data_IF_492619632141
#
_entry.id   IF_492619632141
#
_cell.length_a   1.000
_cell.length_b   1.000
_cell.length_c   1.000
_cell.angle_alpha   90.00
_cell.angle_beta   90.00
_cell.angle_gamma   90.00
#
_symmetry.space_group_name_H-M   'P 1'
#
loop_
_entity.id
_entity.type
_entity.pdbx_description
1 polymer ?
#
# COMPACT_ATOMS: atom_id res chain seq x y z
N UNK A 1 -25.47 45.35 -32.63
CA UNK A 1 -25.05 44.59 -30.98
C UNK A 1 -24.64 42.85 -31.29
N UNK A 2 -23.67 42.61 -31.09
CA UNK A 2 -22.87 41.44 -31.58
C UNK A 2 -22.72 40.93 -30.24
N UNK A 3 -23.26 39.82 -29.72
CA UNK A 3 -22.67 39.01 -28.38
C UNK A 3 -21.57 37.97 -29.01
N UNK A 4 -20.26 38.36 -28.25
CA UNK A 4 -18.98 37.46 -28.08
C UNK A 4 -19.28 36.38 -27.80
N UNK A 5 -18.73 34.58 -27.97
CA UNK A 5 -19.25 34.06 -27.24
C UNK A 5 -17.72 33.83 -26.03
N UNK A 6 -18.66 33.39 -25.36
CA UNK A 6 -18.05 33.29 -23.71
C UNK A 6 -16.53 31.80 -23.88
N UNK A 7 -15.28 32.17 -23.93
CA UNK A 7 -14.51 31.27 -23.81
C UNK A 7 -14.67 30.27 -22.55
N UNK A 8 -15.04 29.17 -22.88
CA UNK A 8 -15.19 28.24 -21.77
C UNK A 8 -13.90 28.03 -21.12
N UNK A 9 -12.90 28.13 -20.23
CA UNK A 9 -11.78 27.62 -19.76
C UNK A 9 -11.16 26.60 -19.66
N UNK A 10 -9.94 26.34 -20.52
CA UNK A 10 -9.01 25.37 -20.85
C UNK A 10 -8.85 24.75 -19.49
N UNK A 11 -9.10 25.30 -18.35
CA UNK A 11 -8.42 24.47 -16.83
C UNK A 11 -9.47 23.33 -16.85
N UNK A 12 -10.75 23.04 -17.76
CA UNK A 12 -11.10 22.06 -16.96
C UNK A 12 -10.95 20.71 -17.91
N UNK A 13 -10.37 21.27 -19.15
CA UNK A 13 -10.00 20.06 -19.71
C UNK A 13 -8.48 18.77 -19.32
N UNK A 14 -7.87 19.65 -18.54
CA UNK A 14 -6.89 19.03 -18.06
C UNK A 14 -6.79 18.16 -17.02
N UNK A 15 -7.87 18.19 -16.43
CA UNK A 15 -8.66 17.50 -14.89
C UNK A 15 -8.54 15.78 -15.30
N UNK A 16 -8.63 15.37 -16.66
CA UNK A 16 -9.51 14.42 -16.67
C UNK A 16 -8.15 13.61 -17.39
N UNK A 17 -6.86 14.00 -17.26
CA UNK A 17 -5.84 13.15 -18.38
C UNK A 17 -4.85 12.25 -16.76
N UNK A 18 -5.24 12.87 -15.75
CA UNK A 18 -4.41 12.23 -14.43
C UNK A 18 -5.40 10.65 -13.89
N UNK A 19 -4.26 9.68 -14.42
CA UNK A 19 -5.26 8.40 -14.02
C UNK A 19 -5.47 8.23 -12.41
N UNK A 20 -5.23 8.73 -11.58
CA UNK A 20 -5.14 9.26 -9.97
C UNK A 20 -6.55 9.58 -9.89
N UNK A 21 -6.56 10.60 -10.39
CA UNK A 21 -7.86 11.86 -10.24
C UNK A 21 -8.52 10.70 -11.05
N UNK A 22 -8.61 10.13 -12.04
CA UNK A 22 -10.01 8.99 -12.78
C UNK A 22 -10.20 8.06 -12.00
N UNK A 23 -9.20 7.37 -11.54
CA UNK A 23 -9.07 6.17 -10.48
C UNK A 23 -10.23 6.20 -8.87
N UNK A 24 -9.63 7.32 -8.38
CA UNK A 24 -10.63 8.02 -7.06
C UNK A 24 -11.90 8.23 -8.29
N UNK A 25 -12.22 8.98 -8.73
CA UNK A 25 -13.34 9.46 -9.08
C UNK A 25 -14.50 8.20 -9.37
N UNK A 26 -13.69 6.94 -9.94
CA UNK A 26 -14.09 5.73 -10.44
C UNK A 26 -14.62 5.19 -8.69
N UNK A 27 -13.95 4.88 -7.93
CA UNK A 27 -14.29 3.99 -6.90
C UNK A 27 -15.19 4.99 -5.73
N UNK A 28 -14.94 6.49 -6.27
CA UNK A 28 -16.09 7.25 -4.88
C UNK A 28 -17.30 7.03 -5.87
N UNK A 29 -17.84 6.03 -6.70
CA UNK A 29 -19.18 6.21 -7.03
C UNK A 29 -19.71 5.06 -6.72
N UNK A 30 -18.77 4.12 -6.05
CA UNK A 30 -19.42 2.54 -5.49
C UNK A 30 -19.67 2.76 -3.96
N UNK A 31 -21.38 2.53 -4.08
CA UNK A 31 -21.67 3.06 -2.61
C UNK A 31 -21.03 1.54 -1.33
N UNK A 32 -20.85 2.81 0.00
CA UNK A 32 -20.70 1.92 0.89
C UNK A 32 -21.24 0.62 1.54
N UNK A 33 -20.90 -0.30 2.27
CA UNK A 33 -22.29 -1.56 2.74
C UNK A 33 -22.55 -1.31 4.05
N UNK A 34 -23.37 -1.60 4.26
CA UNK A 34 -24.45 -1.42 5.56
C UNK A 34 -23.38 -3.02 6.66
N UNK A 35 -23.33 -2.40 7.84
CA UNK A 35 -23.43 -4.10 8.33
C UNK A 35 -23.72 -5.42 8.15
N UNK A 36 -25.05 -5.34 7.66
CA UNK A 36 -26.12 -6.68 7.39
C UNK A 36 -25.31 -7.09 5.91
N UNK A 37 -24.99 -5.96 5.11
CA UNK A 37 -24.23 -6.89 3.54
C UNK A 37 -23.34 -7.10 3.96
N UNK A 38 -22.35 -6.37 4.71
CA UNK A 38 -20.83 -7.23 5.12
C UNK A 38 -21.30 -8.71 5.43
N UNK A 39 -21.71 -9.10 6.67
CA UNK A 39 -22.39 -10.40 6.87
C UNK A 39 -22.83 -11.05 5.76
N UNK A 40 -23.75 -10.97 5.19
CA UNK A 40 -24.73 -11.49 3.95
C UNK A 40 -23.26 -11.92 3.22
N UNK A 41 -22.05 -10.86 2.33
CA UNK A 41 -21.46 -11.00 1.42
C UNK A 41 -20.39 -11.85 1.73
N UNK A 42 -19.66 -11.51 3.27
CA UNK A 42 -19.00 -12.28 3.72
C UNK A 42 -19.03 -14.29 3.78
N UNK A 43 -20.61 -14.18 4.54
CA UNK A 43 -20.75 -15.56 4.08
C UNK A 43 -20.77 -16.49 2.88
N UNK A 44 -21.44 -15.55 1.89
CA UNK A 44 -21.37 -16.14 0.28
C UNK A 44 -19.76 -16.28 -0.03
N UNK A 45 -18.79 -15.30 0.60
CA UNK A 45 -17.31 -15.66 0.03
C UNK A 45 -17.02 -17.16 0.94
N UNK A 46 -17.12 -16.73 1.87
CA UNK A 46 -16.85 -18.22 2.73
C UNK A 46 -17.42 -19.64 2.44
N UNK A 47 -18.64 -19.51 1.75
CA UNK A 47 -19.17 -20.61 1.45
C UNK A 47 -18.66 -21.04 0.31
N UNK A 48 -17.88 -20.21 -0.85
CA UNK A 48 -17.49 -20.34 -2.08
C UNK A 48 -15.91 -20.63 -1.59
N UNK A 49 -15.11 -20.73 -1.00
CA UNK A 49 -14.01 -20.52 -0.49
C UNK A 49 -13.81 -21.56 0.23
N UNK A 50 -14.77 -22.70 0.88
CA UNK A 50 -14.88 -23.72 1.61
C UNK A 50 -14.89 -24.77 -0.06
N UNK A 51 -15.81 -24.32 -0.38
CA UNK A 51 -16.23 -25.27 -1.97
C UNK A 51 -14.38 -25.31 -2.83
N UNK A 52 -14.16 -24.11 -2.90
CA UNK A 52 -12.63 -23.85 -3.58
C UNK A 52 -11.76 -24.91 -2.73
N UNK A 53 -11.77 -24.92 -1.47
CA UNK A 53 -10.70 -25.91 -1.13
C UNK A 53 -11.06 -27.20 -1.26
N UNK A 54 -12.40 -27.63 -1.21
CA UNK A 54 -12.45 -28.81 -1.67
C UNK A 54 -11.95 -29.86 -2.81
N UNK A 55 -10.91 -29.12 -3.64
CA UNK A 55 -10.17 -29.74 -4.67
C UNK A 55 -10.83 -29.99 -5.48
N UNK A 56 -10.27 -30.12 -6.78
CA UNK A 56 -10.89 -30.59 -8.78
C UNK A 56 -12.02 -31.78 -8.44
N UNK A 57 -12.99 -31.07 -8.27
CA UNK A 57 -13.77 -32.30 -8.33
C UNK A 57 -15.14 -32.14 -9.43
N UNK A 58 -16.04 -33.03 -9.75
CA UNK A 58 -17.43 -32.50 -10.67
C UNK A 58 -18.07 -31.62 -9.65
N UNK A 59 -18.34 -30.30 -9.95
CA UNK A 59 -19.42 -29.31 -8.88
C UNK A 59 -20.63 -29.96 -9.93
N UNK A 60 -21.54 -29.84 -8.94
CA UNK A 60 -22.74 -30.06 -8.90
C UNK A 60 -23.57 -28.91 -9.82
N UNK A 61 -24.59 -28.98 -10.27
CA UNK A 61 -25.18 -27.37 -11.32
C UNK A 61 -25.50 -26.25 -9.91
N UNK A 62 -25.48 -26.81 -8.60
CA UNK A 62 -26.08 -25.73 -7.45
C UNK A 62 -24.54 -25.54 -6.91
N UNK A 63 -23.69 -26.08 -6.86
CA UNK A 63 -22.41 -25.46 -5.94
C UNK A 63 -22.11 -24.66 -7.29
N UNK A 64 -21.70 -24.78 -8.46
CA UNK A 64 -21.58 -23.91 -9.40
C UNK A 64 -22.39 -22.49 -9.80
N UNK A 65 -23.11 -22.39 -8.81
CA UNK A 65 -24.17 -20.94 -8.82
C UNK A 65 -23.76 -20.73 -7.42
N UNK A 66 -23.42 -21.75 -6.39
CA UNK A 66 -22.60 -20.77 -5.45
C UNK A 66 -21.79 -20.50 -5.71
N UNK A 67 -20.74 -20.92 -6.38
CA UNK A 67 -19.25 -20.39 -7.02
C UNK A 67 -19.54 -18.78 -7.60
N UNK A 68 -20.26 -18.84 -8.71
CA UNK A 68 -20.56 -17.79 -9.49
C UNK A 68 -21.47 -16.43 -8.10
N UNK A 69 -21.97 -16.71 -7.24
CA UNK A 69 -23.16 -15.61 -6.33
C UNK A 69 -20.83 -15.54 -5.52
N UNK A 70 -20.48 -16.77 -4.85
CA UNK A 70 -19.55 -15.72 -3.99
C UNK A 70 -18.47 -14.81 -4.60
N UNK A 71 -18.04 -15.50 -6.00
CA UNK A 71 -17.34 -14.34 -6.85
C UNK A 71 -17.83 -13.06 -6.91
N UNK A 72 -18.97 -12.81 -7.25
CA UNK A 72 -19.77 -11.53 -7.32
C UNK A 72 -19.50 -10.65 -6.16
N UNK A 73 -19.84 -11.41 -5.08
CA UNK A 73 -19.44 -11.21 -3.74
C UNK A 73 -18.72 -10.22 -3.46
N UNK A 74 -17.61 -11.46 -3.04
CA UNK A 74 -16.09 -11.17 -3.20
C UNK A 74 -15.41 -9.94 -4.04
N UNK A 75 -16.23 -9.65 -5.52
CA UNK A 75 -16.03 -8.63 -6.29
C UNK A 75 -16.64 -7.09 -5.74
N UNK A 76 -18.26 -7.39 -4.99
CA UNK A 76 -18.71 -6.33 -4.63
C UNK A 76 -17.89 -5.76 -3.18
N UNK A 77 -17.64 -6.98 -2.32
CA UNK A 77 -17.03 -6.41 -1.31
C UNK A 77 -15.99 -5.70 -1.17
N UNK A 78 -14.81 -6.19 -2.81
CA UNK A 78 -13.72 -5.48 -2.80
C UNK A 78 -13.78 -4.28 -3.10
N UNK A 79 -14.47 -3.51 -3.96
CA UNK A 79 -15.17 -2.19 -4.83
C UNK A 79 -15.59 -1.00 -3.82
N UNK A 80 -16.12 -1.73 -3.26
CA UNK A 80 -17.24 -0.62 -2.11
C UNK A 80 -15.97 -0.60 -0.93
N UNK A 81 -14.66 -0.82 -0.62
CA UNK A 81 -13.60 -0.83 0.16
C UNK A 81 -12.25 -0.53 -0.40
N UNK A 82 -12.22 -0.31 -1.66
CA UNK A 82 -11.08 0.22 -2.38
C UNK A 82 -11.00 1.74 -2.00
N UNK A 83 -11.63 2.23 -1.43
CA UNK A 83 -11.73 4.08 -0.80
C UNK A 83 -10.88 3.67 0.30
N UNK A 84 -10.90 2.53 1.20
CA UNK A 84 -10.19 2.14 2.82
C UNK A 84 -9.07 2.08 2.36
N UNK A 85 -8.43 1.13 0.86
CA UNK A 85 -6.96 0.90 0.83
C UNK A 85 -6.48 1.96 0.40
N UNK A 86 -7.08 3.25 -0.16
CA UNK A 86 -6.38 4.81 -0.60
C UNK A 86 -6.07 5.22 0.41
N UNK A 87 -6.97 5.52 1.50
CA UNK A 87 -7.28 6.09 3.13
C UNK A 87 -5.69 5.56 3.59
N UNK A 88 -5.45 4.55 3.75
CA UNK A 88 -4.12 3.36 4.04
C UNK A 88 -2.82 3.64 3.00
N UNK A 89 -3.23 3.95 1.77
CA UNK A 89 -2.14 4.00 0.96
C UNK A 89 -1.63 5.28 1.28
N UNK A 90 -2.19 6.58 1.96
CA UNK A 90 -2.06 8.09 1.40
C UNK A 90 -0.57 7.92 3.09
N UNK A 91 -0.72 7.37 3.88
CA UNK A 91 0.06 7.10 4.70
C UNK A 91 1.75 6.42 4.88
N UNK A 92 1.67 6.11 3.51
CA UNK A 92 2.50 5.50 2.83
C UNK A 92 3.24 6.00 1.88
N UNK A 93 2.64 6.89 1.32
CA UNK A 93 3.60 8.42 0.58
C UNK A 93 5.02 8.37 1.02
N UNK A 94 5.77 8.81 -0.38
CA UNK A 94 7.14 8.88 0.31
C UNK A 94 8.14 8.28 0.38
N UNK A 95 7.68 6.61 0.67
CA UNK A 95 8.06 5.86 1.22
C UNK A 95 9.50 4.81 0.22
N UNK A 96 8.92 5.54 -0.86
CA UNK A 96 10.02 4.84 -2.27
C UNK A 96 9.37 3.92 -3.24
N UNK A 97 7.82 4.11 -3.09
CA UNK A 97 6.79 3.31 -4.06
C UNK A 97 5.90 4.82 -4.37
N UNK A 98 5.58 4.34 -5.56
CA UNK A 98 4.27 5.63 -6.56
C UNK A 98 3.15 5.15 -5.07
N UNK A 99 1.93 6.15 -5.55
CA UNK A 99 0.79 6.21 -4.89
C UNK A 99 -0.02 4.67 -5.50
N UNK A 100 0.13 4.93 -6.99
CA UNK A 100 -0.45 3.77 -7.23
C UNK A 100 -0.26 2.67 -6.82
N UNK A 101 1.20 2.10 -6.70
CA UNK A 101 1.69 1.41 -6.39
C UNK A 101 1.20 0.65 -5.51
N UNK A 102 1.75 1.37 -3.84
CA UNK A 102 0.84 1.45 -3.03
C UNK A 102 -0.76 0.91 -2.71
N UNK A 103 -1.22 1.54 -3.70
CA UNK A 103 -2.85 1.27 -4.26
C UNK A 103 -2.89 -0.49 -4.84
N UNK A 104 -2.52 -0.57 -5.48
CA UNK A 104 -2.45 -2.12 -5.89
C UNK A 104 -1.83 -3.13 -5.21
N UNK A 105 -0.61 -2.92 -4.58
CA UNK A 105 -0.50 -3.74 -3.19
C UNK A 105 -1.26 -3.74 -2.03
N UNK A 106 -2.27 -2.66 -2.26
CA UNK A 106 -2.70 -2.53 -0.77
C UNK A 106 -4.27 -3.36 -1.07
N UNK A 107 -5.06 -3.45 -2.64
CA UNK A 107 -5.83 -4.19 -3.05
C UNK A 107 -5.40 -5.45 -3.22
N UNK A 108 -4.23 -5.95 -3.22
CA UNK A 108 -4.21 -7.23 -3.12
C UNK A 108 -4.06 -7.87 -1.58
N UNK A 109 -3.63 -7.08 -0.32
CA UNK A 109 -3.63 -6.89 0.82
C UNK A 109 -5.22 -7.36 1.06
N UNK A 110 -6.41 -6.23 0.68
CA UNK A 110 -7.94 -6.39 0.62
C UNK A 110 -8.32 -7.63 0.24
N UNK A 111 -7.88 -8.39 -0.48
CA UNK A 111 -8.56 -9.19 -1.50
C UNK A 111 -8.14 -10.41 -0.61
N UNK A 112 -7.27 -10.68 0.39
CA UNK A 112 -6.61 -11.91 1.15
C UNK A 112 -8.01 -11.44 2.27
N UNK A 113 -7.84 -10.18 2.80
CA UNK A 113 -8.67 -9.68 3.87
C UNK A 113 -10.02 -10.70 3.45
N UNK A 114 -10.71 -9.92 2.33
CA UNK A 114 -11.74 -10.86 2.03
C UNK A 114 -12.63 -12.05 1.74
N UNK A 115 -11.05 -12.64 1.36
CA UNK A 115 -11.24 -14.20 1.42
C UNK A 115 -11.06 -14.56 2.45
N UNK A 116 -10.71 -14.26 4.15
CA UNK A 116 -10.53 -14.73 4.94
C UNK A 116 -11.22 -14.12 5.98
N UNK A 117 -12.58 -13.06 5.73
CA UNK A 117 -13.22 -12.64 6.89
C UNK A 117 -14.26 -13.33 7.21
N UNK A 118 -14.32 -13.48 8.52
CA UNK A 118 -15.17 -14.35 10.12
C UNK A 118 -16.15 -13.52 9.93
N UNK A 119 -17.69 -13.58 9.19
CA UNK A 119 -18.64 -12.77 10.32
C UNK A 119 -19.22 -12.87 11.42
N UNK A 120 -18.87 -13.92 11.53
CA UNK A 120 -19.19 -14.57 13.03
C UNK A 120 -18.76 -13.92 14.24
N UNK A 121 -17.30 -13.33 13.76
CA UNK A 121 -16.78 -13.24 14.84
C UNK A 121 -17.03 -11.53 15.44
N UNK A 122 -18.31 -10.68 14.73
CA UNK A 122 -18.65 -9.80 15.46
C UNK A 122 -17.73 -8.18 15.37
N UNK A 123 -17.01 -8.42 14.56
CA UNK A 123 -16.03 -7.09 14.13
C UNK A 123 -16.59 -6.64 12.86
N UNK A 124 -16.21 -5.19 12.14
CA UNK A 124 -16.60 -4.73 11.33
C UNK A 124 -15.22 -5.30 10.20
N UNK A 125 -15.60 -5.09 9.33
CA UNK A 125 -14.72 -5.87 8.50
C UNK A 125 -13.50 -4.63 7.90
N UNK A 126 -13.54 -3.42 7.76
CA UNK A 126 -12.81 -2.71 7.74
C UNK A 126 -11.57 -2.67 9.03
N UNK A 127 -12.12 -2.93 10.22
CA UNK A 127 -11.01 -3.08 11.35
C UNK A 127 -10.11 -4.30 10.89
N UNK A 128 -10.58 -5.48 10.12
CA UNK A 128 -9.66 -6.60 9.84
C UNK A 128 -9.22 -6.43 8.42
N UNK A 129 -9.71 -5.51 7.77
CA UNK A 129 -9.18 -5.69 6.29
C UNK A 129 -7.83 -4.29 6.51
N UNK A 130 -8.23 -3.41 7.71
CA UNK A 130 -6.88 -2.58 7.52
C UNK A 130 -5.11 -2.95 7.81
N UNK A 131 -5.36 -4.55 8.69
CA UNK A 131 -4.09 -5.06 8.85
C UNK A 131 -3.44 -5.75 7.89
N UNK A 132 -4.28 -6.27 6.90
CA UNK A 132 -4.06 -7.18 5.93
C UNK A 132 -3.35 -6.01 4.55
N UNK A 133 -4.28 -5.20 4.66
CA UNK A 133 -3.63 -3.65 3.69
C UNK A 133 -2.78 -3.21 3.98
N UNK A 134 -2.37 -2.79 5.31
CA UNK A 134 -1.20 -2.96 6.03
C UNK A 134 0.14 -3.46 5.99
N UNK A 135 -0.25 -4.52 5.93
CA UNK A 135 0.66 -5.69 5.71
C UNK A 135 1.29 -6.03 4.56
N UNK A 136 0.11 -5.99 3.45
CA UNK A 136 0.90 -5.78 2.17
C UNK A 136 1.27 -4.84 1.58
N UNK A 137 0.94 -3.62 1.84
CA UNK A 137 2.18 -2.23 1.93
C UNK A 137 3.29 -2.19 2.26
N UNK A 138 3.60 -2.72 3.75
CA UNK A 138 4.15 -2.59 4.07
C UNK A 138 5.56 -4.07 3.74
N UNK A 139 4.65 -4.98 3.31
CA UNK A 139 6.13 -5.82 2.72
C UNK A 139 6.13 -5.15 1.24
N UNK A 140 5.56 -4.75 0.50
CA UNK A 140 6.02 -4.03 -1.03
C UNK A 140 6.79 -3.26 -0.23
N UNK A 141 7.16 -2.37 0.36
CA UNK A 141 8.00 -1.06 0.58
C UNK A 141 8.92 -2.08 0.85
N UNK A 142 8.92 -3.06 1.46
CA UNK A 142 10.49 -3.52 1.99
C UNK A 142 10.98 -4.19 0.76
N UNK A 143 10.64 -4.96 -0.41
CA UNK A 143 11.22 -5.71 -1.24
C UNK A 143 10.87 -4.62 -2.34
N UNK A 144 10.48 -3.93 -2.87
CA UNK A 144 10.44 -3.04 -4.16
C UNK A 144 10.70 -1.59 -3.90
N UNK A 145 10.85 -0.73 -2.96
CA UNK A 145 11.30 0.31 -3.13
C UNK A 145 13.06 0.89 -2.97
N UNK A 146 13.32 0.09 -3.40
CA UNK A 146 15.07 0.29 -3.51
C UNK A 146 15.24 -0.87 -4.84
N UNK A 147 15.95 0.54 -5.66
CA UNK A 147 16.72 -0.25 -6.77
C UNK A 147 17.46 -1.57 -6.75
N UNK A 148 18.53 -1.60 -5.28
CA UNK A 148 18.97 -2.98 -5.32
C UNK A 148 18.29 -3.31 -3.94
N UNK A 149 17.73 -4.23 -4.45
CA UNK A 149 16.85 -4.80 -3.44
C UNK A 149 17.71 -5.34 -2.20
N UNK A 150 17.68 -5.37 -1.29
CA UNK A 150 17.55 -5.90 0.21
C UNK A 150 16.69 -7.17 0.97
N UNK A 151 17.09 -7.72 1.53
CA UNK A 151 16.72 -8.89 2.47
C UNK A 151 15.31 -7.77 3.22
N UNK A 152 14.13 -8.80 3.36
CA UNK A 152 13.26 -8.22 4.39
C UNK A 152 13.68 -8.03 5.85
N UNK A 153 14.29 -9.04 6.17
CA UNK A 153 14.82 -9.15 7.82
C UNK A 153 15.99 -7.32 7.65
N UNK A 154 16.56 -7.29 6.35
CA UNK A 154 17.55 -5.89 6.59
C UNK A 154 16.50 -4.70 6.82
N UNK A 155 15.65 -4.80 5.90
CA UNK A 155 14.86 -3.52 5.75
C UNK A 155 13.94 -3.45 7.05
N UNK A 156 13.34 -4.46 8.14
CA UNK A 156 12.83 -4.33 9.36
C UNK A 156 13.87 -3.80 10.35
N UNK A 157 15.34 -4.09 10.03
CA UNK A 157 16.24 -3.69 11.20
C UNK A 157 16.38 -2.30 11.28
N UNK A 158 16.61 -1.78 9.80
CA UNK A 158 16.69 -0.70 9.53
C UNK A 158 15.87 0.56 9.84
N UNK A 159 14.55 -0.22 9.63
CA UNK A 159 13.51 0.68 10.19
C UNK A 159 13.42 0.90 11.19
N UNK A 160 13.90 -0.19 12.51
CA UNK A 160 14.00 -0.42 14.39
C UNK A 160 15.16 0.47 14.12
N UNK A 161 15.93 0.67 13.60
CA UNK A 161 17.32 1.48 13.89
C UNK A 161 16.63 2.96 13.55
N UNK A 162 16.50 3.73 12.67
CA UNK A 162 15.33 4.48 12.50
C UNK A 162 14.34 4.88 13.54
N UNK A 163 13.66 4.49 14.29
CA UNK A 163 12.74 4.15 15.60
C UNK A 163 13.34 4.50 16.59
N UNK A 164 14.31 4.16 16.51
CA UNK A 164 14.95 4.12 18.23
C UNK A 164 16.08 5.60 17.83
N UNK A 165 16.58 5.46 16.82
CA UNK A 165 17.35 7.02 16.63
C UNK A 165 16.49 8.45 16.61
N UNK A 166 14.76 8.26 16.16
CA UNK A 166 14.16 9.19 16.56
C UNK A 166 13.33 9.46 18.03
N UNK A 167 13.25 8.10 18.82
CA UNK A 167 13.21 8.08 19.95
C UNK A 167 14.10 8.90 21.12
N UNK A 168 15.54 8.71 20.89
CA UNK A 168 16.37 9.41 21.38
C UNK A 168 16.69 10.79 20.94
N UNK A 169 16.54 10.86 19.93
CA UNK A 169 16.34 12.63 19.46
C UNK A 169 15.52 13.61 20.10
N UNK A 170 14.09 12.42 20.20
CA UNK A 170 13.03 13.17 21.01
C UNK A 170 13.70 13.46 22.57
N UNK A 171 13.89 12.48 23.03
CA UNK A 171 14.88 11.95 24.69
C UNK A 171 16.21 13.09 25.03
N UNK A 172 16.52 13.58 23.95
CA UNK A 172 17.96 14.07 24.04
C UNK A 172 18.32 15.59 23.63
N UNK A 173 17.09 16.13 22.96
CA UNK A 173 16.80 17.10 22.20
C UNK A 173 17.62 17.45 21.05
N UNK A 174 18.89 16.18 20.81
CA UNK A 174 19.32 16.36 19.90
C UNK A 174 19.77 15.49 18.99
N UNK A 175 20.67 15.01 17.49
CA UNK A 175 20.78 13.83 16.69
C UNK A 175 21.60 12.94 18.02
N UNK A 176 21.21 11.48 17.96
CA UNK A 176 21.83 10.56 18.90
C UNK A 176 23.42 10.32 17.65
N UNK A 177 24.39 9.89 19.21
CA UNK A 177 25.31 9.24 18.21
C UNK A 177 24.98 8.47 18.30
N UNK A 178 25.69 7.27 17.12
CA UNK A 178 26.41 6.12 16.43
C UNK A 178 26.23 4.80 18.46
N UNK A 179 26.83 4.98 18.95
CA UNK A 179 27.55 4.27 20.16
C UNK A 179 25.68 4.74 20.70
N UNK A 180 25.34 5.82 21.00
CA UNK A 180 23.58 5.68 21.91
C UNK A 180 22.73 4.81 21.15
N UNK A 181 22.62 4.92 19.92
CA UNK A 181 21.69 3.74 18.93
C UNK A 181 22.01 2.43 19.08
N UNK A 182 23.41 2.04 19.73
CA UNK A 182 23.62 0.44 18.92
C UNK A 182 23.42 0.22 20.50
N UNK A 183 23.73 1.14 21.79
CA UNK A 183 23.89 0.85 23.60
C UNK A 183 22.10 0.91 23.47
N UNK A 184 20.70 1.80 23.14
CA UNK A 184 19.58 1.34 22.87
C UNK A 184 19.33 0.11 22.07
N UNK A 185 19.76 -0.25 21.25
CA UNK A 185 19.72 -1.60 20.43
C UNK A 185 19.89 -2.73 21.30
N UNK A 186 20.33 -2.71 22.03
CA UNK A 186 21.47 -3.43 22.56
C UNK A 186 22.26 -4.88 21.36
N UNK A 187 23.01 -4.08 20.20
CA UNK A 187 23.69 -4.68 19.29
C UNK A 187 25.43 -3.95 19.01
N UNK A 188 26.92 -4.63 18.81
CA UNK A 188 27.53 -3.93 18.47
C UNK A 188 27.60 -3.01 18.17
N UNK A 189 28.38 -1.83 18.17
CA UNK A 189 28.59 -0.85 17.20
C UNK A 189 29.24 -1.18 15.14
N UNK A 190 29.79 -2.21 15.28
CA UNK A 190 30.71 -2.52 14.30
C UNK A 190 29.13 -3.15 12.85
N UNK A 191 28.34 -4.17 13.81
CA UNK A 191 27.10 -4.42 13.38
C UNK A 191 26.12 -3.19 13.09
N UNK A 192 26.18 -2.71 13.95
CA UNK A 192 24.93 -1.11 13.49
C UNK A 192 25.71 -0.55 12.05
N UNK A 193 27.37 -0.28 12.21
CA UNK A 193 27.89 0.14 11.11
C UNK A 193 27.72 -0.40 9.97
N UNK A 194 27.81 -1.85 10.20
CA UNK A 194 27.49 -2.85 8.77
C UNK A 194 26.16 -2.55 8.34
N UNK A 195 25.17 -2.74 8.83
CA UNK A 195 23.99 -2.13 8.33
C UNK A 195 23.51 -1.03 8.15
N UNK A 196 24.38 0.05 8.18
CA UNK A 196 24.04 1.68 7.60
C UNK A 196 25.02 1.64 6.72
N UNK A 197 26.15 0.50 6.53
CA UNK A 197 26.88 0.69 4.91
C UNK A 197 26.00 0.19 4.04
N UNK A 198 25.01 -1.26 4.24
CA UNK A 198 23.85 -1.52 3.51
C UNK A 198 23.00 -0.86 3.13
N UNK A 199 22.50 0.52 4.19
CA UNK A 199 21.62 0.99 3.93
C UNK A 199 21.59 2.41 2.87
N UNK A 200 23.00 2.62 1.87
CA UNK A 200 22.84 3.49 1.50
C UNK A 200 22.45 3.79 0.18
N UNK A 201 22.41 4.58 -0.24
CA UNK A 201 21.14 5.09 -1.71
C UNK A 201 21.99 4.92 -3.07
N UNK A 202 21.84 4.52 -3.53
CA UNK A 202 22.47 4.55 -5.60
C UNK A 202 21.58 6.35 -5.50
N UNK A 203 22.45 6.87 -6.44
CA UNK A 203 22.21 7.97 -7.09
C UNK A 203 22.41 8.06 -8.56
N UNK A 204 21.30 8.68 -9.07
CA UNK A 204 21.59 8.49 -10.63
C UNK A 204 23.03 9.17 -11.60
N UNK A 205 23.66 8.81 -12.14
CA UNK A 205 24.77 9.32 -13.09
C UNK A 205 24.37 10.01 -14.09
N UNK A 206 23.06 10.36 -13.99
CA UNK A 206 22.69 11.71 -14.84
C UNK A 206 22.32 13.20 -13.81
N UNK A 207 22.85 12.75 -12.63
CA UNK A 207 22.93 14.13 -11.52
C UNK A 207 24.07 15.40 -12.20
N UNK A 208 23.65 16.18 -12.16
CA UNK A 208 24.38 16.89 -12.49
C UNK A 208 25.99 17.21 -11.28
N UNK A 209 26.33 17.32 -11.54
CA UNK A 209 27.68 17.87 -10.87
C UNK A 209 27.95 19.98 -10.56
N UNK A 210 27.98 19.69 -9.42
CA UNK A 210 27.47 21.21 -8.79
C UNK A 210 26.67 22.41 -9.29
N UNK A 211 25.10 21.99 -9.65
CA UNK A 211 24.02 22.38 -9.33
C UNK A 211 24.35 23.53 -10.59
N UNK A 212 25.06 23.17 -11.68
CA UNK A 212 25.29 23.91 -13.18
C UNK A 212 24.19 22.95 -14.39
N UNK A 213 23.56 23.74 -14.49
CA UNK A 213 22.00 22.82 -15.03
C UNK A 213 22.90 22.62 -16.34
N UNK A 214 23.37 21.57 -17.36
CA UNK A 214 23.89 21.15 -18.32
C UNK A 214 25.03 21.13 -19.06
N UNK A 215 26.09 21.35 -17.91
CA UNK A 215 27.51 20.59 -18.80
C UNK A 215 28.08 19.75 -17.96
N UNK A 216 28.45 18.87 -16.79
CA UNK A 216 29.03 17.91 -16.46
C UNK A 216 27.74 16.73 -15.64
N UNK A 217 28.00 15.58 -15.76
CA UNK A 217 27.19 14.14 -14.92
C UNK A 217 28.00 13.72 -14.27
N UNK A 218 27.59 13.15 -12.81
CA UNK A 218 28.18 12.30 -12.59
C UNK A 218 28.33 10.99 -12.86
N UNK A 219 28.12 10.77 -14.21
CA UNK A 219 28.72 9.97 -15.50
C UNK A 219 29.89 9.94 -16.14
N UNK A 220 30.22 11.21 -16.56
CA UNK A 220 31.44 11.50 -17.12
C UNK A 220 32.84 11.73 -16.88
#
# INVERSE_FOLDING_TARGET
>A
MTSSPTRVSESSRRRSSDPITWYLATIGREPLLTPAEEIELGNQVQTMMRLTEEGDREFSDLEKKLLRIGKRSKQRMMKANLRLVVSVAKKYQGKGLELLDLIQEGSLGLERAVEKFDPTRGYKFSTYAFWWIRQSMTRAIACQSRTIRLPVHLSERLTAIRKVSLELAHKLGAMPSRQEIAEAMAIPIEELDGLLRQSLTTSSLDAPVNGDEGRSFLGD
#
